data_IF_006937874829
#
_entry.id   IF_006937874829
#
_cell.length_a   1.000
_cell.length_b   1.000
_cell.length_c   1.000
_cell.angle_alpha   90.00
_cell.angle_beta   90.00
_cell.angle_gamma   90.00
#
_symmetry.space_group_name_H-M   'P 1'
#
loop_
_entity.id
_entity.type
_entity.pdbx_description
1 polymer ?
2 branched ?
3 branched ?
4 non-polymer ?
5 non-polymer ?
6 non-polymer ?
7 water ?
#
# COMPACT_ATOMS: atom_id res chain seq x y z
N UNK A 1 -10.86 -23.38 4.20
CA UNK A 1 -11.16 -24.32 5.29
C UNK A 1 -11.95 -23.58 6.37
N UNK A 2 -11.22 -22.94 7.28
CA UNK A 2 -11.84 -22.16 8.38
C UNK A 2 -11.26 -20.77 8.22
N UNK A 3 -11.92 -19.77 8.79
CA UNK A 3 -11.44 -18.40 8.70
C UNK A 3 -10.08 -18.29 9.42
N UNK A 4 -9.16 -17.57 8.81
CA UNK A 4 -7.87 -17.41 9.46
C UNK A 4 -8.11 -16.43 10.60
N UNK A 5 -7.39 -16.60 11.70
CA UNK A 5 -7.46 -15.71 12.86
C UNK A 5 -6.01 -15.26 13.12
N UNK A 6 -5.85 -13.95 13.38
CA UNK A 6 -4.56 -13.33 13.69
C UNK A 6 -4.12 -13.77 15.09
N UNK A 7 -3.59 -14.97 15.20
CA UNK A 7 -3.17 -15.52 16.50
C UNK A 7 -1.71 -15.33 16.85
N UNK A 8 -0.88 -14.96 15.89
CA UNK A 8 0.55 -14.78 16.18
C UNK A 8 0.96 -13.31 16.23
N UNK A 9 2.11 -13.07 16.84
CA UNK A 9 2.68 -11.74 16.95
C UNK A 9 3.70 -11.74 15.82
N UNK A 10 4.35 -10.61 15.58
CA UNK A 10 5.34 -10.46 14.51
C UNK A 10 6.66 -11.14 14.83
N UNK A 11 7.36 -11.60 13.80
CA UNK A 11 8.67 -12.16 14.05
C UNK A 11 9.55 -10.92 14.29
N UNK A 12 10.67 -11.11 14.97
CA UNK A 12 11.62 -10.02 15.24
C UNK A 12 12.27 -9.66 13.92
N UNK A 13 12.28 -8.37 13.60
CA UNK A 13 12.87 -7.92 12.35
C UNK A 13 14.27 -7.42 12.61
N UNK A 14 15.27 -8.19 12.18
CA UNK A 14 16.69 -7.83 12.36
C UNK A 14 17.30 -7.36 11.06
N UNK A 15 16.60 -7.68 9.95
CA UNK A 15 16.96 -7.26 8.58
C UNK A 15 15.83 -7.65 7.62
N UNK A 16 16.03 -7.36 6.34
CA UNK A 16 15.07 -7.66 5.27
C UNK A 16 15.76 -8.46 4.18
N UNK A 17 15.11 -9.54 3.75
CA UNK A 17 15.67 -10.36 2.68
C UNK A 17 14.78 -10.15 1.45
N UNK A 18 15.34 -10.35 0.25
CA UNK A 18 14.58 -10.20 -1.00
C UNK A 18 13.49 -11.30 -1.07
N UNK A 19 12.28 -10.90 -1.48
CA UNK A 19 11.13 -11.80 -1.57
C UNK A 19 10.69 -11.93 -3.05
N UNK A 20 10.41 -10.81 -3.69
CA UNK A 20 10.01 -10.87 -5.08
C UNK A 20 10.38 -9.60 -5.83
N UNK A 21 10.56 -9.73 -7.14
CA UNK A 21 10.92 -8.62 -8.02
C UNK A 21 10.51 -9.11 -9.38
N UNK A 22 9.77 -8.30 -10.12
CA UNK A 22 9.33 -8.73 -11.42
C UNK A 22 10.05 -8.13 -12.64
N UNK A 23 10.84 -7.06 -12.41
CA UNK A 23 11.59 -6.41 -13.49
C UNK A 23 10.68 -6.15 -14.69
N UNK A 24 9.45 -5.77 -14.39
CA UNK A 24 8.41 -5.52 -15.40
C UNK A 24 8.71 -4.55 -16.55
N UNK A 25 9.25 -3.37 -16.25
CA UNK A 25 9.56 -2.38 -17.28
C UNK A 25 10.74 -2.89 -18.18
N UNK A 26 11.75 -3.54 -17.57
CA UNK A 26 12.87 -4.08 -18.31
C UNK A 26 12.35 -5.08 -19.32
N UNK A 27 11.67 -6.09 -18.82
CA UNK A 27 11.13 -7.13 -19.67
C UNK A 27 10.11 -6.60 -20.68
N UNK A 28 9.26 -5.69 -20.22
CA UNK A 28 8.21 -5.13 -21.04
C UNK A 28 8.64 -4.30 -22.21
N UNK A 29 9.93 -3.98 -22.28
CA UNK A 29 10.47 -3.22 -23.40
C UNK A 29 10.33 -4.07 -24.67
N UNK A 30 10.29 -5.39 -24.51
CA UNK A 30 10.17 -6.30 -25.63
C UNK A 30 9.24 -7.50 -25.37
N UNK A 31 8.10 -7.25 -24.75
CA UNK A 31 7.16 -8.31 -24.53
C UNK A 31 5.86 -7.68 -24.10
N UNK A 32 4.78 -8.43 -24.16
CA UNK A 32 3.45 -7.92 -23.85
C UNK A 32 3.06 -7.64 -22.39
N UNK A 33 3.73 -6.66 -21.80
CA UNK A 33 3.50 -6.30 -20.42
C UNK A 33 2.57 -5.12 -20.33
N UNK A 34 1.55 -5.27 -19.47
CA UNK A 34 0.55 -4.23 -19.23
C UNK A 34 1.14 -3.08 -18.44
N UNK A 35 0.71 -1.86 -18.77
CA UNK A 35 1.13 -0.67 -18.05
C UNK A 35 0.33 -0.72 -16.73
N UNK A 36 0.98 -0.46 -15.61
CA UNK A 36 0.30 -0.48 -14.33
C UNK A 36 0.79 0.67 -13.43
N UNK A 37 0.27 0.63 -12.21
CA UNK A 37 0.60 1.49 -11.09
C UNK A 37 -0.26 1.04 -9.89
N UNK A 38 0.06 1.58 -8.72
CA UNK A 38 -0.63 1.26 -7.49
C UNK A 38 -0.61 -0.24 -7.25
N UNK A 39 0.59 -0.85 -7.26
CA UNK A 39 0.69 -2.29 -7.05
C UNK A 39 0.66 -2.68 -5.57
N UNK A 40 0.65 -3.97 -5.32
CA UNK A 40 0.72 -4.52 -3.98
C UNK A 40 0.90 -6.02 -4.05
N UNK A 41 0.99 -6.68 -2.91
CA UNK A 41 1.17 -8.13 -2.89
C UNK A 41 0.14 -8.66 -1.90
N UNK A 42 -0.39 -9.85 -2.17
CA UNK A 42 -1.38 -10.42 -1.29
C UNK A 42 -1.38 -11.94 -1.40
N UNK A 43 -1.50 -12.63 -0.27
CA UNK A 43 -1.49 -14.10 -0.25
C UNK A 43 -2.82 -14.78 0.00
N UNK A 44 -2.90 -15.98 -0.56
CA UNK A 44 -4.01 -16.87 -0.40
C UNK A 44 -3.33 -17.94 0.49
N UNK A 45 -4.09 -18.91 1.00
CA UNK A 45 -3.49 -19.97 1.80
C UNK A 45 -2.51 -20.83 1.05
N UNK A 46 -2.61 -20.85 -0.29
CA UNK A 46 -1.70 -21.67 -1.06
C UNK A 46 -0.86 -20.96 -2.09
N UNK A 47 -0.92 -19.63 -2.16
CA UNK A 47 -0.13 -18.92 -3.15
C UNK A 47 -0.07 -17.45 -2.83
N UNK A 48 1.07 -16.79 -3.10
CA UNK A 48 1.17 -15.33 -2.90
C UNK A 48 1.32 -14.75 -4.30
N UNK A 49 0.60 -13.68 -4.58
CA UNK A 49 0.58 -13.04 -5.89
C UNK A 49 0.77 -11.50 -5.90
N UNK A 50 1.25 -10.97 -7.04
CA UNK A 50 1.42 -9.53 -7.23
C UNK A 50 0.05 -9.04 -7.75
N UNK A 51 -0.27 -7.79 -7.42
CA UNK A 51 -1.52 -7.12 -7.75
C UNK A 51 -1.17 -5.72 -8.20
N UNK A 52 -2.04 -5.12 -9.03
CA UNK A 52 -1.89 -3.74 -9.49
C UNK A 52 -3.08 -3.29 -10.32
N UNK A 53 -3.11 -2.00 -10.60
CA UNK A 53 -4.17 -1.42 -11.39
C UNK A 53 -3.63 -1.24 -12.81
N UNK A 54 -4.02 -2.15 -13.71
CA UNK A 54 -3.59 -2.08 -15.09
C UNK A 54 -4.14 -0.81 -15.70
N UNK A 55 -3.58 -0.43 -16.84
CA UNK A 55 -4.07 0.75 -17.54
C UNK A 55 -4.79 0.34 -18.85
N UNK A 56 -4.98 -0.97 -19.03
CA UNK A 56 -5.66 -1.48 -20.20
C UNK A 56 -4.87 -1.26 -21.48
N UNK A 57 -3.55 -1.42 -21.43
CA UNK A 57 -2.69 -1.26 -22.60
C UNK A 57 -1.33 -1.81 -22.22
N UNK A 58 -0.51 -2.17 -23.21
CA UNK A 58 0.87 -2.64 -22.99
C UNK A 58 1.75 -1.39 -22.96
N UNK A 59 2.95 -1.49 -22.40
CA UNK A 59 3.90 -0.38 -22.30
C UNK A 59 4.37 0.08 -23.67
N UNK A 60 4.62 -0.85 -24.58
CA UNK A 60 5.05 -0.52 -25.95
C UNK A 60 3.87 -0.13 -26.87
N UNK A 61 2.66 -0.48 -26.46
CA UNK A 61 1.49 -0.16 -27.25
C UNK A 61 1.31 1.34 -27.35
N UNK A 62 0.73 1.80 -28.45
CA UNK A 62 0.50 3.24 -28.64
C UNK A 62 -0.42 3.86 -27.58
N UNK A 63 -1.34 3.06 -27.04
CA UNK A 63 -2.27 3.52 -25.99
C UNK A 63 -1.56 3.73 -24.68
N UNK A 64 -0.24 3.50 -24.64
CA UNK A 64 0.51 3.71 -23.40
C UNK A 64 0.63 5.24 -23.22
N UNK A 65 0.38 5.99 -24.31
CA UNK A 65 0.45 7.41 -24.27
C UNK A 65 -0.67 7.94 -23.39
N UNK A 66 -0.32 8.62 -22.31
CA UNK A 66 -1.35 9.17 -21.45
C UNK A 66 -1.60 8.48 -20.13
N UNK A 67 -0.94 7.34 -19.95
CA UNK A 67 -1.08 6.55 -18.72
C UNK A 67 -0.67 7.22 -17.43
N UNK A 68 -0.24 8.48 -17.47
CA UNK A 68 0.06 9.19 -16.23
C UNK A 68 -1.27 9.44 -15.45
N UNK A 69 -2.38 9.55 -16.19
CA UNK A 69 -3.70 9.77 -15.60
C UNK A 69 -4.14 8.61 -14.72
N UNK A 70 -4.76 8.96 -13.59
CA UNK A 70 -5.20 7.99 -12.59
C UNK A 70 -6.46 7.18 -12.79
N UNK A 71 -7.50 7.81 -13.31
CA UNK A 71 -8.80 7.16 -13.40
C UNK A 71 -9.38 7.19 -14.78
N UNK A 72 -9.56 6.03 -15.39
CA UNK A 72 -10.15 5.94 -16.72
C UNK A 72 -11.01 4.72 -16.67
N UNK A 73 -11.79 4.52 -17.71
CA UNK A 73 -12.63 3.35 -17.75
C UNK A 73 -11.84 2.12 -18.20
N UNK A 74 -10.54 2.26 -18.47
CA UNK A 74 -9.74 1.14 -18.96
C UNK A 74 -8.88 0.46 -17.91
N UNK A 75 -9.06 0.87 -16.66
CA UNK A 75 -8.29 0.31 -15.58
C UNK A 75 -9.02 -0.85 -14.93
N UNK A 76 -8.24 -1.71 -14.28
CA UNK A 76 -8.80 -2.88 -13.62
C UNK A 76 -7.78 -3.44 -12.64
N UNK A 77 -8.26 -4.01 -11.55
CA UNK A 77 -7.37 -4.65 -10.59
C UNK A 77 -7.03 -6.01 -11.20
N UNK A 78 -5.74 -6.30 -11.34
CA UNK A 78 -5.30 -7.57 -11.90
C UNK A 78 -4.30 -8.23 -10.91
N UNK A 79 -4.16 -9.54 -10.97
CA UNK A 79 -3.17 -10.23 -10.15
C UNK A 79 -2.44 -11.23 -11.07
N UNK A 80 -1.22 -11.55 -10.72
CA UNK A 80 -0.43 -12.45 -11.52
C UNK A 80 0.63 -13.13 -10.64
N UNK A 81 1.21 -14.24 -11.12
CA UNK A 81 2.11 -15.00 -10.26
C UNK A 81 3.28 -14.14 -9.75
N UNK A 82 3.67 -14.44 -8.52
CA UNK A 82 4.75 -13.76 -7.85
C UNK A 82 6.00 -13.66 -8.69
N UNK A 83 6.52 -12.45 -8.78
CA UNK A 83 7.74 -12.14 -9.49
C UNK A 83 7.67 -12.24 -11.01
N UNK A 84 6.51 -12.56 -11.55
CA UNK A 84 6.39 -12.54 -13.00
C UNK A 84 6.03 -11.09 -13.32
N UNK A 85 6.13 -10.67 -14.59
CA UNK A 85 5.55 -9.36 -14.84
C UNK A 85 4.06 -9.49 -15.15
N UNK A 86 3.33 -8.39 -15.01
CA UNK A 86 1.93 -8.33 -15.45
C UNK A 86 1.82 -8.28 -16.97
N UNK A 87 1.70 -9.46 -17.58
CA UNK A 87 1.55 -9.56 -19.04
C UNK A 87 0.10 -9.72 -19.45
N UNK A 88 -0.20 -9.47 -20.70
CA UNK A 88 -1.55 -9.60 -21.17
C UNK A 88 -2.05 -11.03 -21.00
N UNK A 89 -1.13 -11.98 -21.10
CA UNK A 89 -1.45 -13.41 -21.03
C UNK A 89 -1.46 -14.10 -19.65
N UNK A 90 -0.84 -13.51 -18.62
CA UNK A 90 -0.85 -14.17 -17.31
C UNK A 90 -1.61 -13.34 -16.27
N UNK A 91 -2.13 -12.17 -16.64
CA UNK A 91 -2.83 -11.32 -15.68
C UNK A 91 -4.31 -11.70 -15.51
N UNK A 92 -4.74 -11.85 -14.27
CA UNK A 92 -6.10 -12.23 -13.98
C UNK A 92 -6.80 -11.02 -13.41
N UNK A 93 -7.89 -10.62 -14.07
CA UNK A 93 -8.64 -9.45 -13.63
C UNK A 93 -9.49 -9.84 -12.44
N UNK A 94 -9.39 -9.08 -11.36
CA UNK A 94 -10.15 -9.32 -10.16
C UNK A 94 -11.46 -8.50 -10.19
N UNK A 95 -11.38 -7.31 -10.81
CA UNK A 95 -12.52 -6.42 -10.97
C UNK A 95 -12.09 -5.17 -11.71
N UNK A 96 -13.09 -4.40 -12.14
CA UNK A 96 -12.88 -3.19 -12.92
C UNK A 96 -12.95 -1.92 -12.06
N UNK A 97 -11.96 -1.05 -12.23
CA UNK A 97 -11.90 0.15 -11.43
C UNK A 97 -10.52 0.79 -11.35
N UNK A 98 -10.47 1.97 -10.71
CA UNK A 98 -9.24 2.72 -10.59
C UNK A 98 -8.73 2.89 -9.18
N UNK A 99 -9.31 2.16 -8.24
CA UNK A 99 -8.90 2.17 -6.83
C UNK A 99 -9.33 0.83 -6.28
N UNK A 100 -8.49 0.20 -5.47
CA UNK A 100 -8.82 -1.13 -4.94
C UNK A 100 -8.15 -1.60 -3.66
N UNK A 101 -8.57 -2.80 -3.26
CA UNK A 101 -8.04 -3.50 -2.11
C UNK A 101 -8.46 -4.96 -2.31
N UNK A 102 -7.80 -5.86 -1.58
CA UNK A 102 -8.08 -7.26 -1.70
C UNK A 102 -7.46 -8.03 -0.55
N UNK A 103 -8.15 -9.07 -0.10
CA UNK A 103 -7.61 -9.90 0.95
C UNK A 103 -8.31 -11.24 1.03
N UNK A 104 -7.61 -12.28 1.48
CA UNK A 104 -8.16 -13.62 1.64
C UNK A 104 -8.48 -13.80 3.12
N UNK A 105 -9.66 -14.31 3.42
CA UNK A 105 -10.08 -14.48 4.80
C UNK A 105 -9.79 -15.87 5.34
N UNK A 106 -9.24 -16.74 4.50
CA UNK A 106 -8.92 -18.08 4.95
C UNK A 106 -9.74 -19.07 4.16
N UNK A 107 -10.96 -18.68 3.80
CA UNK A 107 -11.84 -19.53 3.00
C UNK A 107 -11.75 -19.10 1.54
N UNK A 108 -11.92 -17.80 1.29
CA UNK A 108 -11.85 -17.28 -0.06
C UNK A 108 -11.46 -15.80 -0.02
N UNK A 109 -11.26 -15.22 -1.19
CA UNK A 109 -10.83 -13.83 -1.32
C UNK A 109 -11.90 -12.77 -1.56
N UNK A 110 -11.71 -11.60 -0.96
CA UNK A 110 -12.59 -10.47 -1.17
C UNK A 110 -11.75 -9.43 -1.92
N UNK A 111 -12.27 -8.94 -3.04
CA UNK A 111 -11.60 -7.89 -3.81
C UNK A 111 -12.60 -6.74 -3.96
N UNK A 112 -12.12 -5.50 -3.87
CA UNK A 112 -13.00 -4.34 -4.00
C UNK A 112 -12.43 -3.40 -5.03
N UNK A 113 -13.27 -2.97 -5.98
CA UNK A 113 -12.82 -2.05 -7.03
C UNK A 113 -13.83 -0.93 -7.07
N UNK A 114 -13.33 0.28 -7.17
CA UNK A 114 -14.19 1.45 -7.21
C UNK A 114 -14.05 2.04 -8.60
N UNK A 115 -15.13 2.44 -9.22
CA UNK A 115 -15.04 3.05 -10.54
C UNK A 115 -16.05 4.18 -10.63
N UNK A 116 -16.01 4.97 -11.70
CA UNK A 116 -16.96 6.04 -11.83
C UNK A 116 -16.26 7.36 -12.08
N UNK A 117 -17.03 8.39 -12.45
CA UNK A 117 -16.54 9.75 -12.54
C UNK A 117 -16.32 10.27 -11.14
N UNK A 118 -15.58 11.35 -11.03
CA UNK A 118 -15.27 11.96 -9.75
C UNK A 118 -16.41 12.20 -8.81
N UNK A 119 -17.53 12.68 -9.34
CA UNK A 119 -18.69 12.94 -8.50
C UNK A 119 -19.74 11.83 -8.43
N UNK A 120 -19.46 10.63 -8.92
CA UNK A 120 -20.46 9.57 -8.88
C UNK A 120 -19.84 8.18 -8.87
N UNK A 121 -18.74 8.02 -8.16
CA UNK A 121 -18.08 6.72 -8.10
C UNK A 121 -18.86 5.72 -7.26
N UNK A 122 -18.53 4.45 -7.41
CA UNK A 122 -19.17 3.41 -6.62
C UNK A 122 -18.22 2.23 -6.43
N UNK A 123 -18.21 1.66 -5.24
CA UNK A 123 -17.39 0.50 -4.93
C UNK A 123 -18.19 -0.78 -5.09
N UNK A 124 -17.59 -1.81 -5.68
CA UNK A 124 -18.27 -3.08 -5.71
C UNK A 124 -17.39 -4.15 -5.08
N UNK A 125 -17.94 -4.77 -4.04
CA UNK A 125 -17.27 -5.78 -3.24
C UNK A 125 -17.53 -7.17 -3.81
N UNK A 126 -16.44 -7.83 -4.17
CA UNK A 126 -16.44 -9.17 -4.76
C UNK A 126 -15.97 -10.16 -3.70
N UNK A 127 -16.59 -11.33 -3.67
CA UNK A 127 -16.20 -12.36 -2.72
C UNK A 127 -16.36 -13.70 -3.46
N UNK A 128 -15.34 -14.55 -3.42
CA UNK A 128 -15.39 -15.82 -4.13
C UNK A 128 -15.58 -15.59 -5.64
N UNK A 129 -14.96 -14.53 -6.13
CA UNK A 129 -14.98 -14.14 -7.54
C UNK A 129 -16.35 -13.79 -8.11
N UNK A 130 -17.24 -13.32 -7.23
CA UNK A 130 -18.59 -12.92 -7.58
C UNK A 130 -18.90 -11.57 -6.95
N UNK A 131 -19.66 -10.71 -7.66
CA UNK A 131 -20.09 -9.45 -7.07
C UNK A 131 -21.16 -9.69 -6.01
N UNK A 132 -20.92 -9.16 -4.82
CA UNK A 132 -21.85 -9.35 -3.72
C UNK A 132 -22.45 -8.05 -3.18
N UNK A 133 -21.63 -7.04 -2.92
CA UNK A 133 -22.16 -5.78 -2.37
C UNK A 133 -21.67 -4.55 -3.14
N UNK A 134 -22.46 -3.47 -3.13
CA UNK A 134 -22.10 -2.23 -3.81
C UNK A 134 -22.36 -1.08 -2.84
N UNK A 135 -21.45 -0.10 -2.86
CA UNK A 135 -21.52 1.10 -1.99
C UNK A 135 -21.37 2.32 -2.90
N UNK A 136 -22.31 3.25 -2.85
CA UNK A 136 -22.26 4.44 -3.68
C UNK A 136 -21.48 5.52 -2.96
N UNK A 137 -20.88 6.41 -3.73
CA UNK A 137 -20.11 7.53 -3.23
C UNK A 137 -20.95 8.30 -2.17
N UNK A 138 -20.33 8.67 -1.04
CA UNK A 138 -21.08 9.41 -0.02
C UNK A 138 -20.73 10.88 0.07
N UNK A 139 -19.61 11.28 -0.53
CA UNK A 139 -19.20 12.68 -0.50
C UNK A 139 -19.07 13.21 -1.93
N UNK A 140 -19.31 12.32 -2.90
CA UNK A 140 -19.27 12.67 -4.32
C UNK A 140 -17.97 13.31 -4.75
N UNK A 141 -16.86 12.79 -4.25
CA UNK A 141 -15.58 13.34 -4.61
C UNK A 141 -14.50 12.25 -4.53
N UNK A 142 -14.42 11.51 -5.64
CA UNK A 142 -13.46 10.43 -5.76
C UNK A 142 -13.41 9.43 -4.59
N UNK A 143 -14.43 8.59 -4.48
CA UNK A 143 -14.50 7.52 -3.47
C UNK A 143 -13.25 6.70 -3.79
N UNK A 144 -12.50 6.36 -2.77
CA UNK A 144 -11.24 5.65 -3.00
C UNK A 144 -10.86 4.73 -1.81
N UNK A 145 -9.93 3.80 -1.98
CA UNK A 145 -9.59 2.94 -0.88
C UNK A 145 -8.08 2.74 -0.73
N UNK A 146 -7.65 1.68 -0.05
CA UNK A 146 -6.27 1.41 0.32
C UNK A 146 -5.15 1.34 -0.67
N UNK A 147 -5.39 0.62 -1.78
CA UNK A 147 -4.41 0.40 -2.86
C UNK A 147 -3.39 -0.62 -2.38
N UNK A 148 -3.75 -1.36 -1.34
CA UNK A 148 -2.91 -2.44 -0.81
C UNK A 148 -3.84 -3.44 -0.11
N UNK A 149 -3.34 -4.59 0.35
CA UNK A 149 -4.27 -5.55 0.93
C UNK A 149 -4.93 -5.19 2.27
N UNK A 150 -6.14 -5.72 2.43
CA UNK A 150 -6.89 -5.55 3.67
C UNK A 150 -6.47 -6.78 4.51
N UNK A 151 -6.99 -6.89 5.73
CA UNK A 151 -6.65 -8.01 6.60
C UNK A 151 -7.94 -8.52 7.20
N UNK A 152 -8.02 -9.84 7.38
CA UNK A 152 -9.19 -10.49 7.97
C UNK A 152 -8.89 -11.20 9.28
N UNK A 153 -9.93 -11.35 10.09
CA UNK A 153 -9.80 -12.07 11.35
C UNK A 153 -11.17 -12.66 11.58
N UNK A 154 -11.26 -13.99 11.61
CA UNK A 154 -12.50 -14.74 11.79
C UNK A 154 -13.60 -14.32 10.85
N UNK A 155 -13.23 -14.10 9.60
CA UNK A 155 -14.23 -13.72 8.61
C UNK A 155 -14.38 -12.23 8.46
N UNK A 156 -14.03 -11.41 9.46
CA UNK A 156 -14.19 -9.93 9.36
C UNK A 156 -12.97 -9.30 8.75
N UNK A 157 -13.19 -8.61 7.63
CA UNK A 157 -12.11 -7.98 6.88
C UNK A 157 -12.36 -6.47 6.78
N UNK A 158 -11.80 -5.68 7.73
CA UNK A 158 -12.08 -4.23 7.69
C UNK A 158 -11.35 -3.59 6.51
N UNK A 159 -11.90 -2.48 6.01
CA UNK A 159 -11.31 -1.77 4.89
C UNK A 159 -11.55 -0.29 5.14
N UNK A 160 -10.55 0.55 4.90
CA UNK A 160 -10.70 2.00 5.07
C UNK A 160 -10.92 2.66 3.70
N UNK A 161 -11.92 3.55 3.61
CA UNK A 161 -12.24 4.29 2.39
C UNK A 161 -12.24 5.77 2.74
N UNK A 162 -12.05 6.62 1.76
CA UNK A 162 -12.13 8.04 1.99
C UNK A 162 -12.95 8.54 0.82
N UNK A 163 -13.80 9.53 1.08
CA UNK A 163 -14.56 10.17 0.01
C UNK A 163 -14.59 11.66 0.41
N UNK A 164 -14.30 12.53 -0.57
CA UNK A 164 -14.25 13.97 -0.34
C UNK A 164 -12.90 14.52 -0.72
N UNK A 165 -12.62 15.75 -0.32
CA UNK A 165 -11.35 16.42 -0.64
C UNK A 165 -10.04 15.75 -0.24
N UNK A 166 -9.01 15.97 -1.05
CA UNK A 166 -7.69 15.43 -0.75
C UNK A 166 -6.79 16.54 -0.19
N UNK A 167 -7.34 17.73 -0.10
CA UNK A 167 -6.58 18.85 0.41
C UNK A 167 -7.36 19.61 1.48
N UNK A 168 -8.19 18.89 2.21
CA UNK A 168 -9.00 19.50 3.26
C UNK A 168 -9.65 18.36 4.02
N UNK A 169 -10.42 18.63 5.09
CA UNK A 169 -11.05 17.50 5.79
C UNK A 169 -11.93 16.72 4.83
N UNK A 170 -12.02 15.40 5.04
CA UNK A 170 -12.78 14.49 4.17
C UNK A 170 -13.61 13.48 4.99
N UNK A 171 -14.37 12.62 4.31
CA UNK A 171 -15.19 11.61 4.99
C UNK A 171 -14.62 10.20 4.83
N UNK A 172 -13.88 9.78 5.84
CA UNK A 172 -13.26 8.48 5.88
C UNK A 172 -14.14 7.55 6.66
N UNK A 173 -14.28 6.32 6.20
CA UNK A 173 -15.10 5.31 6.86
C UNK A 173 -14.36 4.00 6.99
N UNK A 174 -14.67 3.27 8.05
CA UNK A 174 -14.05 1.97 8.23
C UNK A 174 -15.22 0.99 8.06
N UNK A 175 -15.14 0.16 7.02
CA UNK A 175 -16.18 -0.83 6.76
C UNK A 175 -15.69 -2.16 7.22
N UNK A 176 -16.58 -2.90 7.88
CA UNK A 176 -16.26 -4.23 8.37
C UNK A 176 -17.08 -5.18 7.54
N UNK A 177 -16.39 -5.94 6.69
CA UNK A 177 -17.09 -6.89 5.82
C UNK A 177 -16.88 -8.31 6.29
N UNK A 178 -17.85 -9.16 5.96
CA UNK A 178 -17.76 -10.59 6.24
C UNK A 178 -18.48 -11.27 5.09
N UNK A 179 -17.74 -12.06 4.31
CA UNK A 179 -18.28 -12.74 3.14
C UNK A 179 -18.82 -11.72 2.16
N UNK A 180 -18.11 -10.60 2.05
CA UNK A 180 -18.47 -9.56 1.11
C UNK A 180 -19.67 -8.74 1.47
N UNK A 181 -20.30 -9.01 2.61
CA UNK A 181 -21.48 -8.23 3.03
C UNK A 181 -21.06 -7.29 4.16
N UNK A 182 -21.72 -6.13 4.24
CA UNK A 182 -21.40 -5.15 5.26
C UNK A 182 -21.94 -5.54 6.64
N UNK A 183 -21.06 -5.73 7.60
CA UNK A 183 -21.52 -6.04 8.93
C UNK A 183 -21.79 -4.72 9.65
N UNK A 184 -20.96 -3.72 9.36
CA UNK A 184 -21.04 -2.41 10.03
C UNK A 184 -20.02 -1.47 9.41
N UNK A 185 -20.23 -0.17 9.61
CA UNK A 185 -19.27 0.85 9.19
C UNK A 185 -19.29 1.92 10.27
N UNK A 186 -18.15 2.61 10.41
CA UNK A 186 -17.98 3.71 11.36
C UNK A 186 -17.42 4.86 10.54
N UNK A 187 -17.66 6.10 10.99
CA UNK A 187 -16.78 7.22 10.65
C UNK A 187 -15.43 7.20 11.37
N UNK A 188 -14.43 7.74 10.71
CA UNK A 188 -13.12 7.84 11.28
C UNK A 188 -13.19 8.63 12.60
N UNK A 189 -12.43 8.17 13.59
CA UNK A 189 -12.37 8.82 14.89
C UNK A 189 -10.90 8.85 15.30
N UNK A 190 -10.63 9.56 16.38
CA UNK A 190 -9.27 9.69 16.85
C UNK A 190 -8.72 11.04 16.45
N UNK A 191 -7.42 11.19 16.49
CA UNK A 191 -6.77 12.45 16.16
C UNK A 191 -6.21 12.58 14.75
N UNK A 192 -6.30 11.53 13.92
CA UNK A 192 -5.79 11.66 12.54
C UNK A 192 -6.68 12.71 11.86
N UNK A 193 -6.11 13.63 11.11
CA UNK A 193 -6.96 14.66 10.52
C UNK A 193 -7.37 14.42 9.06
N UNK A 194 -6.67 13.49 8.42
CA UNK A 194 -6.93 13.14 7.02
C UNK A 194 -6.31 11.77 6.74
N UNK A 195 -7.09 10.92 6.07
CA UNK A 195 -6.65 9.57 5.75
C UNK A 195 -6.70 9.26 4.25
N UNK A 196 -5.63 8.65 3.75
CA UNK A 196 -5.55 8.27 2.34
C UNK A 196 -4.74 6.98 2.27
N UNK A 197 -5.13 6.09 1.37
CA UNK A 197 -4.43 4.84 1.10
C UNK A 197 -3.77 4.10 2.25
N UNK A 198 -4.57 3.51 3.15
CA UNK A 198 -4.03 2.79 4.30
C UNK A 198 -3.33 1.50 3.99
N UNK A 199 -2.16 1.33 4.59
CA UNK A 199 -1.38 0.12 4.44
C UNK A 199 -1.60 -0.63 5.75
N UNK A 200 -2.09 -1.86 5.68
CA UNK A 200 -2.39 -2.60 6.89
C UNK A 200 -1.75 -3.97 7.04
N UNK A 201 -1.69 -4.42 8.29
CA UNK A 201 -1.21 -5.76 8.67
C UNK A 201 -1.91 -6.13 9.98
N UNK A 202 -1.93 -7.43 10.30
CA UNK A 202 -2.57 -7.88 11.53
C UNK A 202 -1.69 -8.79 12.37
N UNK A 203 -1.81 -8.66 13.69
CA UNK A 203 -1.06 -9.51 14.60
C UNK A 203 -1.83 -9.47 15.88
N UNK A 204 -1.87 -10.65 16.54
CA UNK A 204 -2.55 -10.84 17.80
C UNK A 204 -3.91 -10.16 17.90
N UNK A 205 -4.74 -10.45 16.91
CA UNK A 205 -6.10 -9.94 16.81
C UNK A 205 -6.25 -8.44 16.78
N UNK A 206 -5.26 -7.76 16.23
CA UNK A 206 -5.32 -6.32 16.09
C UNK A 206 -4.78 -6.00 14.68
N UNK A 207 -5.45 -5.08 13.99
CA UNK A 207 -5.09 -4.68 12.64
C UNK A 207 -4.54 -3.26 12.72
N UNK A 208 -3.32 -3.06 12.21
CA UNK A 208 -2.70 -1.74 12.24
C UNK A 208 -2.59 -1.24 10.80
N UNK A 209 -2.98 0.01 10.60
CA UNK A 209 -2.95 0.62 9.29
C UNK A 209 -2.16 1.93 9.35
N UNK A 210 -1.15 2.07 8.51
CA UNK A 210 -0.33 3.28 8.43
C UNK A 210 -0.81 3.91 7.14
N UNK A 211 -1.32 5.13 7.22
CA UNK A 211 -1.88 5.73 6.04
C UNK A 211 -1.16 7.01 5.61
N UNK A 212 -1.87 7.83 4.83
CA UNK A 212 -1.29 9.04 4.27
C UNK A 212 -2.18 10.27 4.54
N UNK A 213 -1.63 11.26 5.26
CA UNK A 213 -2.38 12.47 5.51
C UNK A 213 -1.98 13.36 4.36
N UNK A 214 -2.82 13.43 3.35
CA UNK A 214 -2.47 14.22 2.21
C UNK A 214 -2.59 15.71 2.43
N UNK A 215 -3.44 16.08 3.36
CA UNK A 215 -3.71 17.48 3.65
C UNK A 215 -2.55 18.28 4.31
N UNK A 216 -2.17 17.90 5.52
CA UNK A 216 -1.14 18.64 6.22
C UNK A 216 0.05 17.90 6.77
N UNK A 217 -0.13 16.63 7.13
CA UNK A 217 0.92 15.84 7.75
C UNK A 217 1.98 15.11 6.94
N UNK A 218 3.22 15.26 7.40
CA UNK A 218 4.39 14.63 6.81
C UNK A 218 4.71 13.42 7.68
N UNK A 219 4.14 13.41 8.88
CA UNK A 219 4.25 12.24 9.73
C UNK A 219 3.03 11.40 9.23
N UNK A 220 3.01 10.10 9.51
CA UNK A 220 1.92 9.25 9.05
C UNK A 220 0.87 8.98 10.11
N UNK A 221 -0.41 9.16 9.76
CA UNK A 221 -1.54 8.68 10.54
C UNK A 221 -1.64 7.18 10.66
N UNK A 222 -2.04 6.72 11.84
CA UNK A 222 -2.16 5.29 12.07
C UNK A 222 -3.55 5.02 12.58
N UNK A 223 -4.16 3.99 11.99
CA UNK A 223 -5.48 3.52 12.39
C UNK A 223 -5.36 2.10 12.90
N UNK A 224 -5.63 1.89 14.18
CA UNK A 224 -5.59 0.55 14.81
C UNK A 224 -7.05 0.09 14.95
N UNK A 225 -7.32 -1.07 14.37
CA UNK A 225 -8.66 -1.63 14.36
C UNK A 225 -8.77 -2.89 15.20
N UNK A 226 -9.90 -3.02 15.85
CA UNK A 226 -10.24 -4.22 16.63
C UNK A 226 -11.34 -4.89 15.82
N UNK A 227 -11.01 -5.99 15.10
CA UNK A 227 -11.93 -6.61 14.16
C UNK A 227 -12.96 -7.50 14.89
N UNK A 228 -12.84 -7.60 16.20
CA UNK A 228 -13.83 -8.39 16.94
C UNK A 228 -14.89 -7.42 17.46
N UNK A 229 -14.46 -6.36 18.14
CA UNK A 229 -15.38 -5.36 18.65
C UNK A 229 -15.84 -4.47 17.50
N UNK A 230 -15.09 -4.52 16.41
CA UNK A 230 -15.36 -3.72 15.23
C UNK A 230 -15.35 -2.25 15.62
N UNK A 231 -14.23 -1.83 16.21
CA UNK A 231 -14.01 -0.46 16.65
C UNK A 231 -12.56 -0.12 16.27
N UNK A 232 -12.17 1.16 16.36
CA UNK A 232 -10.82 1.57 15.97
C UNK A 232 -10.45 2.90 16.64
N UNK A 233 -9.18 3.27 16.54
CA UNK A 233 -8.70 4.53 17.07
C UNK A 233 -7.80 5.03 15.99
N UNK A 234 -7.38 6.29 16.12
CA UNK A 234 -6.46 6.92 15.17
C UNK A 234 -5.57 7.97 15.84
N UNK A 235 -4.33 8.04 15.37
CA UNK A 235 -3.34 9.00 15.86
C UNK A 235 -2.29 9.07 14.75
N UNK A 236 -1.15 9.70 15.06
CA UNK A 236 -0.05 9.77 14.11
C UNK A 236 1.14 9.08 14.77
N UNK A 237 2.12 8.75 13.95
CA UNK A 237 3.36 8.16 14.44
C UNK A 237 4.03 9.37 15.14
N UNK A 238 4.29 9.22 16.44
CA UNK A 238 4.91 10.27 17.26
C UNK A 238 6.32 10.65 16.80
N UNK A 239 7.08 9.68 16.32
CA UNK A 239 8.45 9.89 15.89
C UNK A 239 8.77 11.11 15.01
N UNK A 240 9.88 11.80 15.31
CA UNK A 240 10.45 12.85 14.47
C UNK A 240 11.05 12.34 13.15
N UNK A 241 11.21 11.02 13.02
CA UNK A 241 11.72 10.45 11.75
C UNK A 241 10.46 10.51 10.83
N UNK A 242 10.27 11.62 10.13
CA UNK A 242 9.09 11.79 9.26
C UNK A 242 9.12 10.83 8.07
N UNK A 243 7.99 10.18 7.79
CA UNK A 243 7.97 9.21 6.69
C UNK A 243 7.04 9.44 5.48
N UNK A 244 6.45 10.62 5.34
CA UNK A 244 5.66 10.88 4.14
C UNK A 244 6.64 11.54 3.15
N UNK A 245 6.16 11.83 1.93
CA UNK A 245 6.94 12.49 0.89
C UNK A 245 6.01 13.27 -0.06
N UNK A 246 6.35 14.50 -0.46
CA UNK A 246 7.48 15.31 0.04
C UNK A 246 7.30 15.60 1.53
N UNK A 247 8.36 16.04 2.18
CA UNK A 247 8.29 16.32 3.60
C UNK A 247 9.42 17.30 3.99
N UNK A 248 9.28 17.99 5.14
CA UNK A 248 10.36 18.83 5.68
C UNK A 248 11.49 17.91 6.13
N UNK A 249 12.54 18.49 6.67
CA UNK A 249 13.66 17.68 7.21
C UNK A 249 13.23 17.18 8.58
N UNK A 250 13.85 16.11 9.07
CA UNK A 250 13.49 15.58 10.38
C UNK A 250 13.78 16.57 11.50
N UNK A 251 12.82 16.78 12.42
CA UNK A 251 13.00 17.53 13.66
C UNK A 251 13.58 16.62 14.72
N UNK A 252 13.69 17.14 15.94
CA UNK A 252 14.21 16.34 17.05
C UNK A 252 13.05 15.82 17.84
N UNK A 253 11.87 16.38 17.58
CA UNK A 253 10.67 15.93 18.25
C UNK A 253 9.49 15.92 17.26
N UNK A 254 8.73 14.82 17.29
CA UNK A 254 7.58 14.65 16.40
C UNK A 254 6.27 15.04 17.04
N UNK A 255 5.19 14.70 16.37
CA UNK A 255 3.84 15.00 16.88
C UNK A 255 3.00 13.73 16.95
N UNK A 256 2.37 13.52 18.10
CA UNK A 256 1.55 12.35 18.33
C UNK A 256 0.10 12.45 17.91
N UNK A 257 -0.46 13.65 17.90
CA UNK A 257 -1.86 13.78 17.54
C UNK A 257 -2.24 14.88 16.61
N UNK A 258 -1.28 15.35 15.82
CA UNK A 258 -1.56 16.41 14.87
C UNK A 258 -0.63 16.15 13.73
N UNK A 259 -0.97 16.62 12.53
CA UNK A 259 -0.01 16.49 11.42
C UNK A 259 1.23 17.31 11.70
N UNK A 260 2.39 16.82 11.25
CA UNK A 260 3.59 17.60 11.46
C UNK A 260 3.62 18.49 10.23
N UNK A 261 3.70 19.83 10.43
CA UNK A 261 3.46 20.79 9.34
C UNK A 261 4.72 20.96 8.48
N UNK A 262 4.57 21.62 7.34
CA UNK A 262 5.71 21.83 6.49
C UNK A 262 5.41 21.56 5.05
N UNK A 263 4.51 20.62 4.79
CA UNK A 263 4.16 20.29 3.43
C UNK A 263 2.67 20.01 3.39
N UNK A 264 1.99 20.69 2.47
CA UNK A 264 0.56 20.56 2.33
C UNK A 264 0.17 19.90 1.03
N UNK A 265 -1.03 19.36 1.05
CA UNK A 265 -1.62 18.78 -0.14
C UNK A 265 -0.82 17.89 -1.02
N UNK A 266 -0.14 16.92 -0.43
CA UNK A 266 0.63 15.97 -1.21
C UNK A 266 1.15 14.85 -0.29
N UNK A 267 1.66 13.78 -0.89
CA UNK A 267 2.15 12.69 -0.09
C UNK A 267 2.36 11.45 -0.94
N UNK A 268 2.54 10.31 -0.29
CA UNK A 268 2.75 9.06 -0.98
C UNK A 268 2.26 7.92 -0.07
N UNK A 269 1.68 6.87 -0.66
CA UNK A 269 1.23 5.73 0.11
C UNK A 269 2.49 5.12 0.72
N UNK A 270 2.44 4.81 2.01
CA UNK A 270 3.60 4.25 2.69
C UNK A 270 3.14 3.32 3.80
N UNK A 271 4.04 2.86 4.66
CA UNK A 271 3.63 1.92 5.70
C UNK A 271 4.68 1.85 6.82
N UNK A 272 4.40 1.00 7.81
CA UNK A 272 5.29 0.76 8.94
C UNK A 272 4.84 -0.44 9.76
N UNK A 273 5.74 -1.00 10.55
CA UNK A 273 5.37 -2.07 11.45
C UNK A 273 5.67 -1.48 12.78
N UNK A 274 4.61 -1.23 13.54
CA UNK A 274 4.70 -0.61 14.89
C UNK A 274 4.58 -1.72 15.92
N UNK A 275 5.71 -2.05 16.53
CA UNK A 275 5.72 -3.17 17.47
C UNK A 275 6.77 -3.00 18.59
N UNK A 276 6.60 -1.93 19.38
CA UNK A 276 7.52 -1.65 20.47
C UNK A 276 8.92 -1.45 19.93
N UNK A 277 9.89 -2.15 20.51
CA UNK A 277 11.26 -2.02 20.02
C UNK A 277 11.38 -2.66 18.60
N UNK A 278 10.50 -3.60 18.27
CA UNK A 278 10.54 -4.25 16.95
C UNK A 278 9.73 -3.37 15.96
N UNK A 279 10.06 -2.07 15.91
CA UNK A 279 9.37 -1.13 15.05
C UNK A 279 10.24 -0.69 13.90
N UNK A 280 9.76 -0.84 12.68
CA UNK A 280 10.52 -0.41 11.49
C UNK A 280 9.65 0.49 10.60
N UNK A 281 10.24 1.59 10.13
CA UNK A 281 9.55 2.54 9.28
C UNK A 281 10.16 2.51 7.88
N UNK A 282 9.34 2.68 6.85
CA UNK A 282 9.82 2.74 5.48
C UNK A 282 9.63 4.19 5.02
N UNK A 283 10.51 4.70 4.18
CA UNK A 283 10.37 6.05 3.66
C UNK A 283 11.26 6.24 2.44
N UNK A 284 10.90 7.21 1.60
CA UNK A 284 11.74 7.52 0.46
C UNK A 284 12.95 8.21 1.11
N UNK A 285 14.11 8.18 0.43
CA UNK A 285 15.30 8.84 0.97
C UNK A 285 15.13 10.34 0.75
N UNK A 286 14.77 10.73 -0.46
CA UNK A 286 14.55 12.12 -0.80
C UNK A 286 13.40 12.71 0.00
N UNK A 287 13.54 13.94 0.50
CA UNK A 287 12.45 14.58 1.21
C UNK A 287 11.64 15.34 0.17
N UNK A 288 12.19 15.47 -1.03
CA UNK A 288 11.52 16.20 -2.10
C UNK A 288 10.71 15.36 -3.11
N UNK A 289 11.17 14.18 -3.45
CA UNK A 289 10.42 13.39 -4.41
C UNK A 289 10.46 11.89 -4.10
N UNK A 290 9.79 11.09 -4.93
CA UNK A 290 9.70 9.63 -4.77
C UNK A 290 10.96 9.07 -5.34
N UNK A 291 12.01 9.23 -4.58
CA UNK A 291 13.33 8.83 -4.97
C UNK A 291 13.95 8.08 -3.82
N UNK A 292 14.48 6.91 -4.14
CA UNK A 292 15.11 6.05 -3.16
C UNK A 292 14.14 5.46 -2.16
N UNK A 293 14.64 4.54 -1.34
CA UNK A 293 13.82 3.89 -0.34
C UNK A 293 14.65 3.17 0.71
N UNK A 294 14.29 3.40 1.96
CA UNK A 294 14.99 2.77 3.08
C UNK A 294 14.01 2.36 4.18
N UNK A 295 14.52 1.46 5.01
CA UNK A 295 13.82 0.92 6.15
C UNK A 295 14.68 1.36 7.33
N UNK A 296 14.05 1.88 8.37
CA UNK A 296 14.74 2.33 9.58
C UNK A 296 14.05 1.75 10.84
N UNK A 297 14.86 1.21 11.73
CA UNK A 297 14.33 0.64 12.97
C UNK A 297 14.24 1.81 13.92
N UNK A 298 13.03 2.17 14.32
CA UNK A 298 12.86 3.28 15.24
C UNK A 298 12.04 2.71 16.39
N UNK A 299 12.74 2.21 17.44
CA UNK A 299 12.05 1.62 18.59
C UNK A 299 11.00 2.57 19.16
N UNK A 300 9.79 2.03 19.32
CA UNK A 300 8.63 2.74 19.87
C UNK A 300 8.19 3.97 19.09
N UNK A 301 8.45 4.00 17.79
CA UNK A 301 8.06 5.13 16.93
C UNK A 301 6.67 5.66 17.16
N UNK A 302 5.69 4.77 17.23
CA UNK A 302 4.30 5.18 17.39
C UNK A 302 3.99 6.04 18.62
N UNK A 303 4.69 5.79 19.72
CA UNK A 303 4.37 6.47 20.95
C UNK A 303 5.44 7.35 21.58
N UNK A 304 6.65 7.35 21.03
CA UNK A 304 7.80 8.13 21.56
C UNK A 304 8.14 9.25 20.58
N UNK A 305 7.77 10.48 20.94
CA UNK A 305 7.98 11.67 20.10
C UNK A 305 9.40 12.16 19.91
N UNK A 306 10.37 11.39 20.40
CA UNK A 306 11.76 11.75 20.24
C UNK A 306 12.52 10.54 19.67
N UNK A 307 11.80 9.48 19.32
CA UNK A 307 12.42 8.26 18.77
C UNK A 307 13.18 8.50 17.46
N UNK A 308 14.42 8.02 17.43
CA UNK A 308 15.31 8.17 16.28
C UNK A 308 15.84 6.75 15.95
N UNK A 309 16.41 6.54 14.74
CA UNK A 309 16.73 5.18 14.30
C UNK A 309 17.87 4.53 15.06
N UNK A 310 17.81 3.22 15.20
CA UNK A 310 18.86 2.45 15.87
C UNK A 310 19.53 1.45 14.91
N UNK A 311 18.94 1.30 13.72
CA UNK A 311 19.45 0.37 12.70
C UNK A 311 18.71 0.73 11.42
N UNK A 312 19.20 0.27 10.28
CA UNK A 312 18.50 0.62 9.05
C UNK A 312 18.96 -0.24 7.88
N UNK A 313 18.28 -0.13 6.76
CA UNK A 313 18.63 -0.88 5.56
C UNK A 313 18.10 -0.12 4.36
N UNK A 314 18.97 0.08 3.37
CA UNK A 314 18.60 0.77 2.15
C UNK A 314 18.03 -0.29 1.24
N UNK A 315 16.98 0.10 0.55
CA UNK A 315 16.27 -0.79 -0.35
C UNK A 315 16.45 -0.32 -1.77
N UNK A 316 16.34 0.99 -1.98
CA UNK A 316 16.48 1.60 -3.31
C UNK A 316 17.37 2.82 -3.12
N UNK A 317 18.38 3.00 -3.99
CA UNK A 317 19.28 4.16 -3.87
C UNK A 317 18.57 5.47 -4.22
N UNK A 318 18.97 6.56 -3.57
CA UNK A 318 18.34 7.84 -3.82
C UNK A 318 18.52 8.25 -5.26
N UNK A 319 19.34 7.53 -6.00
CA UNK A 319 19.55 7.83 -7.39
C UNK A 319 18.65 6.96 -8.25
N UNK A 320 17.61 6.38 -7.65
CA UNK A 320 16.65 5.55 -8.38
C UNK A 320 15.23 5.89 -7.98
N UNK A 321 14.32 5.77 -8.91
CA UNK A 321 12.93 6.08 -8.63
C UNK A 321 12.23 5.01 -7.78
N UNK A 322 11.38 5.46 -6.86
CA UNK A 322 10.58 4.59 -6.00
C UNK A 322 9.13 4.94 -6.22
N UNK A 323 8.34 5.00 -5.17
CA UNK A 323 6.91 5.28 -5.34
C UNK A 323 6.18 4.73 -4.12
N UNK A 324 4.97 4.23 -4.32
CA UNK A 324 4.15 3.66 -3.26
C UNK A 324 4.79 2.47 -2.56
N UNK A 325 4.38 2.22 -1.34
CA UNK A 325 4.91 1.09 -0.61
C UNK A 325 3.80 0.68 0.33
N UNK A 326 3.70 -0.62 0.61
CA UNK A 326 2.64 -1.09 1.50
C UNK A 326 3.02 -2.38 2.17
N UNK A 327 2.21 -2.78 3.13
CA UNK A 327 2.48 -3.99 3.86
C UNK A 327 1.57 -5.15 3.46
N UNK A 328 2.06 -6.37 3.71
CA UNK A 328 1.32 -7.60 3.50
C UNK A 328 2.17 -8.65 4.25
N UNK A 329 1.55 -9.77 4.58
CA UNK A 329 2.30 -10.86 5.21
C UNK A 329 1.65 -12.13 4.74
N UNK A 330 2.36 -13.23 4.86
CA UNK A 330 1.77 -14.48 4.48
C UNK A 330 1.25 -15.07 5.80
N UNK A 331 -0.03 -14.88 6.07
CA UNK A 331 -0.65 -15.39 7.27
C UNK A 331 -0.83 -16.92 7.27
N UNK A 332 -0.44 -17.58 6.17
CA UNK A 332 -0.60 -19.02 6.10
C UNK A 332 0.74 -19.75 6.02
N UNK A 333 1.81 -19.09 6.44
CA UNK A 333 3.16 -19.68 6.45
C UNK A 333 3.32 -20.56 7.68
N UNK A 334 4.37 -21.36 7.75
CA UNK A 334 4.59 -22.19 8.93
C UNK A 334 5.26 -21.34 9.99
N UNK A 335 5.42 -21.87 11.20
CA UNK A 335 6.10 -21.07 12.20
C UNK A 335 5.18 -20.53 13.27
N UNK A 336 5.78 -19.86 14.26
CA UNK A 336 5.08 -19.30 15.39
C UNK A 336 4.82 -17.81 15.32
N UNK A 337 5.31 -17.13 14.29
CA UNK A 337 5.13 -15.69 14.22
C UNK A 337 4.82 -15.30 12.78
N UNK A 338 4.40 -14.06 12.56
CA UNK A 338 4.09 -13.54 11.22
C UNK A 338 5.30 -12.75 10.74
N UNK A 339 5.81 -13.09 9.57
CA UNK A 339 6.97 -12.42 9.00
C UNK A 339 6.52 -11.18 8.24
N UNK A 340 6.89 -10.02 8.76
CA UNK A 340 6.48 -8.77 8.13
C UNK A 340 7.08 -8.70 6.73
N UNK A 341 6.28 -8.20 5.78
CA UNK A 341 6.77 -8.02 4.40
C UNK A 341 6.23 -6.68 3.90
N UNK A 342 6.80 -6.17 2.81
CA UNK A 342 6.35 -4.93 2.18
C UNK A 342 6.76 -4.93 0.70
N UNK A 343 6.20 -4.05 -0.09
CA UNK A 343 6.60 -3.93 -1.48
C UNK A 343 6.86 -2.43 -1.69
N UNK A 344 7.69 -2.10 -2.67
CA UNK A 344 7.94 -0.72 -3.03
C UNK A 344 7.64 -0.68 -4.54
N UNK A 345 6.88 0.35 -4.93
CA UNK A 345 6.49 0.53 -6.31
C UNK A 345 7.62 1.36 -6.91
N UNK A 346 8.18 0.89 -8.03
CA UNK A 346 9.27 1.59 -8.70
C UNK A 346 8.68 2.24 -9.95
N UNK A 347 8.27 3.50 -9.83
CA UNK A 347 7.67 4.22 -10.92
C UNK A 347 8.67 4.66 -11.95
N UNK A 348 8.35 4.42 -13.23
CA UNK A 348 9.17 4.78 -14.37
C UNK A 348 8.27 5.58 -15.29
N UNK A 349 8.84 6.48 -16.07
CA UNK A 349 8.04 7.29 -16.98
C UNK A 349 7.66 8.61 -16.34
N UNK A 350 6.50 9.12 -16.76
CA UNK A 350 6.03 10.40 -16.26
C UNK A 350 5.58 10.39 -14.81
N UNK A 351 5.78 11.53 -14.11
CA UNK A 351 6.25 12.82 -14.61
C UNK A 351 7.76 13.04 -14.62
N UNK A 352 8.51 12.27 -13.84
CA UNK A 352 9.94 12.47 -13.76
C UNK A 352 10.74 12.16 -14.99
N UNK A 353 10.29 11.21 -15.78
CA UNK A 353 11.02 10.83 -16.99
C UNK A 353 10.07 11.07 -18.15
N UNK A 354 9.98 12.33 -18.55
CA UNK A 354 9.05 12.69 -19.59
C UNK A 354 9.46 12.49 -21.04
N UNK A 355 10.59 11.84 -21.29
CA UNK A 355 10.99 11.61 -22.68
C UNK A 355 10.04 10.55 -23.25
N UNK A 356 9.39 9.78 -22.37
CA UNK A 356 8.41 8.79 -22.80
C UNK A 356 7.08 9.41 -22.41
N UNK A 357 6.01 8.97 -23.08
CA UNK A 357 4.66 9.46 -22.86
C UNK A 357 3.80 8.65 -21.88
N UNK A 358 4.40 7.60 -21.36
CA UNK A 358 3.73 6.71 -20.43
C UNK A 358 4.25 6.85 -19.01
N UNK A 359 3.56 6.16 -18.12
CA UNK A 359 3.90 6.08 -16.70
C UNK A 359 3.57 4.64 -16.35
N UNK A 360 4.52 3.94 -15.76
CA UNK A 360 4.27 2.58 -15.33
C UNK A 360 5.18 2.34 -14.13
N UNK A 361 5.39 1.07 -13.79
CA UNK A 361 6.23 0.73 -12.66
C UNK A 361 6.59 -0.75 -12.70
N UNK A 362 7.54 -1.15 -11.84
CA UNK A 362 7.85 -2.55 -11.62
C UNK A 362 7.71 -2.69 -10.08
N UNK A 363 7.93 -3.90 -9.56
CA UNK A 363 7.77 -4.14 -8.12
C UNK A 363 8.97 -4.87 -7.50
N UNK A 364 9.32 -4.47 -6.29
CA UNK A 364 10.35 -5.16 -5.53
C UNK A 364 9.68 -5.36 -4.17
N UNK A 365 9.87 -6.52 -3.55
CA UNK A 365 9.27 -6.72 -2.22
C UNK A 365 10.26 -7.48 -1.39
N UNK A 366 10.22 -7.21 -0.09
CA UNK A 366 11.08 -7.83 0.89
C UNK A 366 10.22 -8.31 2.07
N UNK A 367 10.80 -9.20 2.87
CA UNK A 367 10.19 -9.74 4.09
C UNK A 367 11.32 -9.74 5.10
N UNK A 368 10.97 -9.79 6.38
CA UNK A 368 11.97 -9.74 7.45
C UNK A 368 12.71 -11.04 7.74
N UNK A 369 13.92 -10.89 8.28
CA UNK A 369 14.75 -12.00 8.65
C UNK A 369 15.18 -11.76 10.08
N UNK A 370 15.36 -12.83 10.85
CA UNK A 370 15.82 -12.68 12.22
C UNK A 370 17.36 -12.61 12.18
N UNK A 371 17.94 -12.84 11.00
CA UNK A 371 19.39 -12.72 10.81
C UNK A 371 19.64 -11.24 10.55
N UNK A 372 20.91 -10.86 10.55
CA UNK A 372 21.32 -9.48 10.27
C UNK A 372 22.04 -9.57 8.94
N UNK A 373 21.24 -9.63 7.88
CA UNK A 373 21.72 -9.81 6.50
C UNK A 373 22.36 -8.62 5.86
N UNK A 374 23.30 -8.89 4.96
CA UNK A 374 23.95 -7.82 4.25
C UNK A 374 22.88 -7.22 3.33
N UNK A 375 23.05 -5.95 2.96
CA UNK A 375 22.05 -5.30 2.13
C UNK A 375 22.53 -5.05 0.68
N UNK A 376 21.59 -4.93 -0.24
CA UNK A 376 21.87 -4.62 -1.66
C UNK A 376 20.78 -3.61 -1.97
N UNK A 377 20.90 -2.93 -3.10
CA UNK A 377 19.88 -1.98 -3.48
C UNK A 377 19.18 -2.66 -4.67
N UNK A 378 17.89 -2.37 -4.82
CA UNK A 378 17.03 -2.99 -5.83
C UNK A 378 16.30 -2.05 -6.75
N UNK A 379 17.01 -1.51 -7.75
CA UNK A 379 16.31 -0.58 -8.66
C UNK A 379 15.43 -1.26 -9.72
N UNK A 380 14.62 -0.47 -10.39
CA UNK A 380 13.76 -0.99 -11.45
C UNK A 380 14.65 -1.67 -12.49
N UNK A 381 15.70 -0.97 -12.95
CA UNK A 381 16.61 -1.59 -13.90
C UNK A 381 16.44 -1.32 -15.37
N UNK A 382 15.38 -0.64 -15.79
CA UNK A 382 15.17 -0.36 -17.21
C UNK A 382 15.88 0.91 -17.62
N UNK A 383 16.28 0.97 -18.89
CA UNK A 383 16.94 2.14 -19.47
C UNK A 383 15.90 2.87 -20.30
N UNK A 384 15.43 4.02 -19.84
CA UNK A 384 14.41 4.78 -20.58
C UNK A 384 14.81 4.97 -22.04
N UNK A 385 16.09 5.27 -22.26
CA UNK A 385 16.62 5.48 -23.61
C UNK A 385 16.17 4.43 -24.61
N UNK A 386 16.07 3.19 -24.16
CA UNK A 386 15.64 2.09 -25.04
C UNK A 386 14.20 2.25 -25.57
N UNK A 387 13.36 2.96 -24.81
CA UNK A 387 11.97 3.14 -25.18
C UNK A 387 11.76 4.31 -26.13
N UNK A 388 12.82 5.07 -26.39
CA UNK A 388 12.73 6.23 -27.26
C UNK A 388 12.82 5.84 -28.71
X LIG B 1 -25.10 10.25 -10.56
X LIG B 1 -25.62 11.35 -11.52
X LIG B 1 -27.07 11.41 -11.56
X LIG B 1 -27.56 10.02 -11.95
X LIG B 1 -27.10 8.96 -10.95
X LIG B 1 -27.51 7.56 -11.21
X LIG B 1 -24.50 13.56 -11.64
X LIG B 1 -24.12 14.77 -10.85
X LIG B 1 -25.15 12.63 -10.95
X LIG B 1 -27.47 12.42 -12.52
X LIG B 1 -29.06 10.09 -11.89
X LIG B 1 -25.73 8.99 -10.88
X LIG B 1 -27.42 7.25 -12.54
X LIG B 1 -24.21 13.44 -12.84
X LIG B 2 -29.79 9.50 -13.01
X LIG B 2 -31.10 8.84 -12.70
X LIG B 2 -31.64 8.22 -13.90
X LIG B 2 -31.67 9.29 -15.03
X LIG B 2 -30.31 9.88 -15.24
X LIG B 2 -30.21 10.91 -16.30
X LIG B 2 -31.27 7.91 -10.48
X LIG B 2 -31.11 6.84 -9.45
X LIG B 2 -30.93 7.76 -11.75
X LIG B 2 -32.89 7.65 -13.64
X LIG B 2 -32.05 8.71 -16.32
X LIG B 2 -29.91 10.44 -14.03
X LIG B 2 -30.94 11.99 -15.85
X LIG B 2 -31.71 8.97 -10.05
X LIG B 3 -33.20 9.27 -16.97
X LIG B 3 -33.13 8.86 -18.42
X LIG B 3 -34.45 9.27 -19.15
X LIG B 3 -35.66 8.80 -18.32
X LIG B 3 -35.56 9.36 -16.86
X LIG B 3 -36.77 8.95 -16.04
X LIG B 3 -32.95 7.46 -18.40
X LIG B 3 -34.52 8.65 -20.43
X LIG B 3 -36.90 9.16 -18.92
X LIG B 3 -34.38 8.81 -16.27
X LIG B 3 -36.80 9.66 -14.82
X LIG B 4 -35.01 9.44 -21.41
X LIG B 4 -35.21 8.66 -22.61
X LIG B 4 -33.84 8.14 -23.21
X LIG B 4 -32.92 9.34 -23.52
X LIG B 4 -32.77 10.00 -22.25
X LIG B 4 -31.92 11.27 -22.43
X LIG B 4 -35.87 9.57 -23.46
X LIG B 4 -34.04 7.35 -24.38
X LIG B 4 -31.66 8.96 -24.09
X LIG B 4 -34.06 10.41 -21.70
X LIG B 4 -31.72 11.79 -21.13
X LIG B 5 -36.29 9.20 -24.78
X LIG B 5 -36.73 10.48 -25.52
X LIG B 5 -37.97 10.99 -24.96
X LIG B 5 -38.96 9.85 -24.94
X LIG B 5 -38.50 8.62 -24.14
X LIG B 5 -39.50 7.47 -24.09
X LIG B 5 -37.01 10.05 -26.84
X LIG B 5 -38.44 12.05 -25.76
X LIG B 5 -40.03 10.35 -24.28
X LIG B 5 -37.26 8.13 -24.69
X LIG B 5 -40.05 7.19 -25.27
X LIG B 6 -36.04 10.44 -27.80
X LIG B 6 -36.64 10.16 -29.18
X LIG B 6 -36.71 8.66 -29.41
X LIG B 6 -35.27 8.06 -29.20
X LIG B 6 -34.72 8.34 -27.75
X LIG B 6 -33.31 7.84 -27.54
X LIG B 6 -35.75 10.75 -30.13
X LIG B 6 -37.19 8.36 -30.70
X LIG B 6 -35.36 6.68 -29.42
X LIG B 6 -34.78 9.77 -27.51
X LIG B 6 -32.48 8.54 -28.42
X LIG B 7 -37.63 10.90 -14.85
X LIG B 7 -37.55 11.70 -13.52
X LIG B 7 -38.21 10.90 -12.37
X LIG B 7 -39.62 10.58 -12.83
X LIG B 7 -39.60 9.83 -14.15
X LIG B 7 -40.91 9.53 -14.65
X LIG B 7 -38.22 12.94 -13.66
X LIG B 7 -38.16 11.60 -11.18
X LIG B 7 -40.11 9.75 -11.84
X LIG B 7 -38.98 10.57 -15.11
X LIG B 7 -41.80 10.63 -14.65
X LIG C 1 -10.86 -18.94 14.02
X LIG C 1 -10.73 -20.43 13.77
X LIG C 1 -12.13 -21.08 13.49
X LIG C 1 -13.05 -20.83 14.67
X LIG C 1 -13.10 -19.35 14.99
X LIG C 1 -13.68 -19.28 16.38
X LIG C 1 -8.99 -21.53 12.54
X LIG C 1 -8.14 -21.69 11.32
X LIG C 1 -9.91 -20.59 12.61
X LIG C 1 -12.14 -22.45 13.24
X LIG C 1 -14.37 -21.26 14.40
X LIG C 1 -11.76 -18.74 15.09
X LIG C 1 -13.98 -17.97 16.48
X LIG C 1 -8.78 -22.29 13.46
X LIG C 2 -14.86 -22.47 14.94
X LIG C 2 -16.34 -22.39 14.74
X LIG C 2 -16.91 -23.60 15.55
X LIG C 2 -16.64 -24.81 14.58
X LIG C 2 -15.06 -24.85 14.36
X LIG C 2 -14.69 -25.66 13.14
X LIG C 2 -17.15 -20.14 15.91
X LIG C 2 -17.12 -18.81 15.18
X LIG C 2 -16.68 -21.02 15.02
X LIG C 2 -18.27 -23.24 15.73
X LIG C 2 -17.18 -26.07 15.02
X LIG C 2 -14.47 -23.51 14.10
X LIG C 2 -14.75 -24.73 12.07
X LIG C 2 -17.35 -20.38 17.09
X LIG D 1 0.96 11.56 -26.94
X LIG D 1 1.60 11.84 -28.21
X LIG D 1 1.85 13.28 -28.43
X LIG D 1 0.56 14.03 -28.34
X LIG D 1 0.15 13.81 -26.87
X LIG D 1 -0.95 14.63 -26.34
X LIG D 1 3.04 10.11 -29.00
X LIG D 1 4.48 9.48 -29.12
X LIG D 1 2.95 11.23 -28.29
X LIG D 1 2.49 13.53 -29.64
X LIG D 1 0.89 15.38 -28.68
X LIG D 1 -0.16 12.41 -26.67
X LIG D 1 -2.10 14.06 -26.81
X LIG D 1 2.02 9.55 -29.45
X LIG E 1 1.39 14.45 3.50
X LIG F 1 5.56 -9.54 -30.92
X LIG G 1 -0.39 9.38 -6.58
X LIG G 1 0.49 8.79 -7.24
X LIG G 1 -0.12 10.18 -5.65
X LIG G 1 -1.73 9.01 -6.82
X LIG G 1 -2.12 7.89 -7.52
X LIG G 1 -3.51 7.29 -7.36
X LIG G 1 -4.50 8.38 -6.98
X LIG G 1 -5.82 7.81 -6.56
X LIG G 1 -6.91 8.13 -7.25
X LIG G 1 -6.85 8.80 -8.29
X LIG G 1 -8.22 7.56 -6.80
X LIG G 1 -3.93 9.21 -5.82
X LIG G 1 -2.68 9.75 -6.11
X LIG G 1 -4.80 10.48 -5.62
X LIG G 1 -4.92 11.30 -6.57
X LIG G 1 -5.47 10.65 -4.47
X LIG G 1 -6.39 11.79 -4.49
X LIG G 1 -7.54 11.34 -5.40
X LIG G 1 -5.45 9.73 -3.38
X LIG G 1 -4.48 10.22 -2.39
X LIG G 1 -3.92 6.74 -8.61
#
# INVERSE_FOLDING_TARGET
RDFNNLTKGLCTINSWHIYGKDNAVRIGEDSDVLVTREPYVSCDPDECRFYALSQGTTIRGKHSNGTIHDRSQYRALISWPLSSPPTVYNSRVECIGWSSTSCHDGKTRMSICISGPNNNASAVIWYNRRPVTEINTWARNILRTQESECVCHNGVCPVVFTDGSATGPAETRIYYFKEGKILKWEPLAGTAKHIEECSCYGERAEITCTCRDNWQGSNRPVIRIDPVAMTHTSQYICSPVLTDNPRPNDPTVGKCNDPYPGNNNNGVKGFSYLDGVNTWLGRTISIASRSGYEMLKVPNALTDDKSKPTQGQTIVLNTDWSGYSGSFMDYWAEGECYRACFYVELIRGRPKEDKVWWTSNSIVSMCSSTEFLGQWDWPDGAKIEYFL
NAG C1 C2 C3 C4 C5 C6 C7 C8 N2 O3 O4 O5 O6 O7
NAG C1 C2 C3 C4 C5 C6 C7 C8 N2 O3 O4 O5 O6 O7
BMA C1 C2 C3 C4 C5 C6 O2 O3 O4 O5 O6
MAN C1 C2 C3 C4 C5 C6 O2 O3 O4 O5 O6
MAN C1 C2 C3 C4 C5 C6 O2 O3 O4 O5 O6
MAN C1 C2 C3 C4 C5 C6 O2 O3 O4 O5 O6
MAN C1 C2 C3 C4 C5 C6 O2 O3 O4 O5 O6
NAG C1 C2 C3 C4 C5 C6 C7 C8 N2 O3 O4 O5 O6 O7
NAG C1 C2 C3 C4 C5 C6 C7 C8 N2 O3 O4 O5 O6 O7
NAG C1 C2 C3 C4 C5 C6 C7 C8 N2 O3 O4 O5 O6 O7
CA CA
CA CA
G28 C1 O1B O1A C2 C3 C4 C5 N5 C10 O10 C11 C6 O6 C7 O7 N8 C81 C82 C9 C91 N4
#
